data_IF_531234892241
#
_entry.id   IF_531234892241
#
_cell.length_a   1.000
_cell.length_b   1.000
_cell.length_c   1.000
_cell.angle_alpha   90.00
_cell.angle_beta   90.00
_cell.angle_gamma   90.00
#
_symmetry.space_group_name_H-M   'P 1'
#
loop_
_entity.id
_entity.type
_entity.pdbx_description
1 polymer ?
#
# COMPACT_ATOMS: atom_id res chain seq x y z
N UNK A 1 14.69 7.69 5.44
CA UNK A 1 14.15 8.66 4.49
C UNK A 1 13.35 9.79 5.44
N UNK A 2 13.02 10.75 5.42
CA UNK A 2 11.95 11.58 5.75
C UNK A 2 10.75 11.63 5.02
N UNK A 3 9.83 11.17 5.08
CA UNK A 3 8.41 11.29 4.49
C UNK A 3 8.24 12.52 3.79
N UNK A 4 7.93 12.70 2.30
CA UNK A 4 7.79 13.92 1.27
C UNK A 4 6.46 13.90 1.65
N UNK A 5 5.65 14.78 2.57
CA UNK A 5 4.12 15.13 2.24
C UNK A 5 3.82 15.48 1.36
N UNK A 6 4.99 16.38 0.22
CA UNK A 6 4.25 16.89 -0.19
C UNK A 6 3.83 16.75 -1.57
N UNK A 7 3.93 15.31 -1.80
CA UNK A 7 3.92 14.54 -3.46
C UNK A 7 2.11 14.74 -3.41
N UNK A 8 1.37 15.34 -4.06
CA UNK A 8 -0.04 15.12 -4.18
C UNK A 8 -0.51 13.54 -4.45
N UNK A 9 -1.53 12.75 -4.07
CA UNK A 9 -1.87 12.07 -4.59
C UNK A 9 -3.05 11.90 -5.31
N UNK A 10 -3.05 11.86 -6.68
CA UNK A 10 -3.87 12.38 -7.33
C UNK A 10 -5.19 11.45 -7.87
N UNK A 11 -6.58 12.10 -6.81
CA UNK A 11 -7.48 11.74 -6.60
C UNK A 11 -8.41 11.13 -8.36
N UNK A 12 -7.96 11.71 -8.97
CA UNK A 12 -8.01 11.60 -10.44
C UNK A 12 -7.08 10.92 -11.50
N UNK A 13 -6.40 10.56 -10.87
CA UNK A 13 -5.29 9.55 -11.90
C UNK A 13 -5.36 8.69 -12.82
N UNK A 14 -5.37 8.68 -14.01
CA UNK A 14 -5.76 7.89 -15.26
C UNK A 14 -6.57 6.22 -14.72
N UNK A 15 -5.34 6.00 -13.06
CA UNK A 15 -5.29 4.32 -13.47
C UNK A 15 -5.09 4.47 -11.81
N UNK A 16 -5.67 3.52 -11.31
CA UNK A 16 -5.64 2.87 -9.91
C UNK A 16 -3.63 3.02 -9.66
N UNK A 17 -2.93 1.96 -10.78
CA UNK A 17 -2.01 2.14 -10.81
C UNK A 17 -0.70 3.39 -10.53
N UNK A 18 -1.57 4.29 -10.96
CA UNK A 18 -0.53 5.91 -10.89
C UNK A 18 -0.98 6.59 -9.35
N UNK A 19 -2.19 6.29 -9.08
CA UNK A 19 -2.63 6.28 -7.31
C UNK A 19 -1.75 6.11 -6.35
N UNK A 20 -1.58 4.31 -6.81
CA UNK A 20 -0.13 3.33 -6.15
C UNK A 20 1.06 4.04 -6.26
N UNK A 21 1.52 4.58 -7.17
CA UNK A 21 2.74 4.72 -7.53
C UNK A 21 2.86 6.17 -6.61
N UNK A 22 2.25 7.19 -6.45
CA UNK A 22 2.29 8.75 -5.81
C UNK A 22 2.49 8.33 -4.54
N UNK A 23 1.28 7.68 -3.67
CA UNK A 23 1.23 7.27 -3.14
C UNK A 23 2.44 6.63 -1.96
N UNK A 24 3.37 5.46 -2.92
CA UNK A 24 4.47 4.73 -2.16
C UNK A 24 5.61 5.41 -2.52
N UNK A 25 5.59 6.34 -3.16
CA UNK A 25 6.59 7.90 -3.36
C UNK A 25 6.71 8.59 -1.93
N UNK A 26 4.85 9.23 -1.50
CA UNK A 26 4.98 9.83 -0.25
C UNK A 26 5.26 8.60 1.16
N UNK A 27 5.01 7.96 0.94
CA UNK A 27 5.24 7.56 2.15
C UNK A 27 7.09 6.58 2.57
N UNK A 28 7.11 7.27 1.34
CA UNK A 28 8.77 7.09 1.00
C UNK A 28 9.33 5.51 0.84
N UNK A 29 8.37 4.56 0.26
CA UNK A 29 8.35 3.43 -0.27
C UNK A 29 9.24 3.22 -1.22
N UNK A 30 8.64 4.32 -1.97
CA UNK A 30 9.88 4.26 -3.51
C UNK A 30 10.29 5.52 -3.48
N UNK A 31 11.68 5.45 -4.19
CA UNK A 31 12.00 6.78 -4.36
C UNK A 31 11.60 7.54 -5.53
N UNK A 32 10.99 8.75 -5.74
CA UNK A 32 10.25 9.62 -6.96
C UNK A 32 11.19 9.07 -8.18
N UNK A 33 10.32 8.41 -9.18
CA UNK A 33 10.54 8.07 -10.49
C UNK A 33 10.78 6.71 -10.52
N UNK A 34 11.19 6.01 -9.31
CA UNK A 34 11.29 4.75 -9.56
C UNK A 34 10.11 3.57 -9.81
N UNK A 35 9.88 2.78 -10.82
CA UNK A 35 8.75 2.10 -11.00
C UNK A 35 7.99 1.56 -9.51
N UNK A 36 6.81 1.43 -9.70
CA UNK A 36 6.09 0.50 -8.93
C UNK A 36 5.90 -0.76 -9.70
N UNK A 37 6.34 -1.55 -9.00
CA UNK A 37 6.74 -3.38 -9.73
C UNK A 37 5.47 -3.92 -9.08
N UNK A 38 5.24 -5.18 -9.74
CA UNK A 38 3.81 -6.37 -9.35
C UNK A 38 4.62 -6.38 -8.20
N UNK A 39 5.52 -6.70 -7.63
CA UNK A 39 6.12 -7.77 -6.73
C UNK A 39 5.69 -7.07 -5.66
N UNK A 40 6.04 -5.77 -5.48
CA UNK A 40 5.52 -4.82 -4.08
C UNK A 40 4.13 -4.48 -4.28
N UNK A 41 3.23 -4.53 -5.41
CA UNK A 41 1.97 -4.81 -5.18
C UNK A 41 1.46 -6.10 -4.85
N UNK A 42 1.95 -7.50 -5.28
CA UNK A 42 1.57 -8.51 -4.79
C UNK A 42 1.89 -8.56 -2.74
N UNK A 43 3.16 -7.42 -2.85
CA UNK A 43 3.75 -7.70 -1.59
C UNK A 43 2.77 -7.22 -0.60
N UNK A 44 2.08 -5.83 -0.98
CA UNK A 44 1.05 -4.89 -0.22
C UNK A 44 0.09 -5.46 0.52
N UNK A 45 -1.01 -6.27 -1.35
CA UNK A 45 -2.33 -7.03 -1.05
C UNK A 45 -2.16 -7.91 -0.25
N UNK A 46 -1.35 -8.94 0.07
CA UNK A 46 -0.79 -9.95 0.73
C UNK A 46 -0.80 -9.53 1.91
N UNK A 47 -0.26 -8.80 2.30
CA UNK A 47 -0.34 -7.97 3.86
C UNK A 47 -1.22 -7.01 4.39
N UNK A 48 -2.10 -6.57 3.30
CA UNK A 48 -3.93 -5.76 3.50
C UNK A 48 -4.65 -7.32 4.23
N UNK A 49 -4.47 -8.68 3.24
CA UNK A 49 -5.30 -9.60 3.11
C UNK A 49 -5.05 -10.31 4.50
N UNK A 50 -3.53 -10.55 4.89
CA UNK A 50 -3.26 -11.31 6.07
C UNK A 50 -3.83 -10.42 7.16
N UNK A 51 -3.82 -8.95 7.35
CA UNK A 51 -4.34 -8.18 8.78
C UNK A 51 -5.97 -8.29 8.17
N UNK A 52 -6.79 -8.92 7.34
CA UNK A 52 -7.99 -8.87 7.47
C UNK A 52 -8.44 -10.00 7.77
N UNK A 53 -7.75 -11.36 7.67
CA UNK A 53 -7.69 -12.70 8.33
C UNK A 53 -7.64 -12.47 9.54
N UNK A 54 -6.51 -11.68 10.21
CA UNK A 54 -6.25 -11.45 11.81
C UNK A 54 -7.51 -10.96 12.57
N UNK A 55 -8.31 -9.72 11.64
CA UNK A 55 -9.54 -9.27 12.15
C UNK A 55 -10.83 -10.38 11.96
N UNK A 56 -10.77 -11.53 11.37
CA UNK A 56 -11.80 -12.49 11.26
C UNK A 56 -11.94 -13.77 11.51
N UNK A 57 -10.56 -13.83 12.25
CA UNK A 57 -10.82 -14.95 13.24
C UNK A 57 -11.36 -14.07 14.77
N UNK A 58 -12.67 -14.15 15.58
CA UNK A 58 -12.89 -14.27 16.54
C UNK A 58 -11.89 -15.05 17.16
N UNK A 59 -11.60 -15.21 18.94
CA UNK A 59 -11.28 -15.59 19.26
C UNK A 59 -12.53 -16.83 19.60
N UNK A 60 -12.57 -17.83 19.47
CA UNK A 60 -12.85 -18.52 20.36
C UNK A 60 -13.06 -19.03 21.00
N UNK A 61 -12.56 -19.08 22.37
CA UNK A 61 -12.07 -19.49 23.81
C UNK A 61 -12.76 -21.04 23.49
N UNK A 62 -11.71 -22.19 22.97
CA UNK A 62 -12.10 -23.10 23.35
C UNK A 62 -12.41 -23.70 24.70
N UNK A 63 -13.45 -24.21 25.06
CA UNK A 63 -14.26 -24.35 25.93
C UNK A 63 -13.89 -26.24 26.36
#
# INVERSE_FOLDING_TARGET
MPQDTNIPVPNNAESRRAQWQALAERVGVLVPGSPLTEELVAFAEGVIALQRQDRESPFEPLR
#
